data_IF_433957452073
#
_entry.id   IF_433957452073
#
_cell.length_a   1.000
_cell.length_b   1.000
_cell.length_c   1.000
_cell.angle_alpha   90.00
_cell.angle_beta   90.00
_cell.angle_gamma   90.00
#
_symmetry.space_group_name_H-M   'P 1'
#
loop_
_entity.id
_entity.type
_entity.pdbx_description
1 polymer ?
#
# COMPACT_ATOMS: atom_id res chain seq x y z
N UNK A 1 6.17 -24.47 -9.51
CA UNK A 1 6.02 -23.96 -8.00
C UNK A 1 7.26 -22.54 -8.40
N UNK A 2 6.71 -21.64 -8.63
CA UNK A 2 8.02 -20.59 -9.00
C UNK A 2 8.89 -19.82 -7.75
N UNK A 3 9.87 -20.22 -8.21
CA UNK A 3 11.29 -20.03 -7.05
C UNK A 3 11.68 -18.76 -7.60
N UNK A 4 11.20 -17.63 -6.82
CA UNK A 4 12.28 -16.63 -7.16
C UNK A 4 13.75 -16.64 -6.86
N UNK A 5 14.59 -16.17 -7.82
CA UNK A 5 16.31 -16.48 -7.30
C UNK A 5 16.76 -15.81 -5.80
N UNK A 6 17.07 -16.67 -5.18
CA UNK A 6 17.25 -16.33 -3.28
C UNK A 6 18.49 -15.37 -3.77
N UNK A 7 19.03 -13.78 -3.18
CA UNK A 7 20.13 -13.68 -3.25
C UNK A 7 20.36 -14.04 -1.87
N UNK A 8 21.71 -14.65 -1.58
CA UNK A 8 21.93 -15.19 -0.17
C UNK A 8 21.98 -13.77 0.96
N UNK A 9 21.71 -13.90 1.70
CA UNK A 9 21.73 -12.86 3.05
C UNK A 9 22.11 -13.52 4.17
N UNK A 10 23.24 -12.86 4.24
CA UNK A 10 24.40 -13.20 5.52
C UNK A 10 23.16 -13.14 6.60
N UNK A 11 23.26 -14.06 7.92
CA UNK A 11 22.30 -13.98 8.87
C UNK A 11 22.83 -13.05 10.07
N UNK A 12 22.35 -12.41 10.36
CA UNK A 12 22.58 -11.40 11.62
C UNK A 12 23.14 -11.94 13.16
N UNK A 13 23.46 -11.04 13.72
CA UNK A 13 24.34 -11.35 14.98
C UNK A 13 23.52 -12.05 16.23
N UNK A 14 21.41 -11.30 15.87
CA UNK A 14 20.42 -11.60 16.42
C UNK A 14 20.01 -12.78 15.81
N UNK A 15 20.66 -13.95 15.18
CA UNK A 15 19.77 -14.89 14.47
C UNK A 15 20.72 -15.79 15.07
N UNK A 16 21.91 -15.64 15.76
CA UNK A 16 22.60 -16.55 16.75
C UNK A 16 22.04 -17.55 17.71
N UNK A 17 21.43 -15.83 18.35
CA UNK A 17 20.00 -17.12 19.32
C UNK A 17 19.20 -17.20 19.42
N UNK A 18 18.01 -17.23 17.47
CA UNK A 18 17.43 -18.37 17.41
C UNK A 18 18.06 -19.64 17.28
N UNK A 19 19.50 -20.74 16.98
CA UNK A 19 20.15 -21.10 17.21
C UNK A 19 20.13 -21.53 19.06
N UNK A 20 20.86 -20.91 18.94
CA UNK A 20 21.43 -20.96 21.13
C UNK A 20 20.58 -20.31 21.91
N UNK A 21 19.74 -21.24 21.99
CA UNK A 21 18.17 -21.02 23.35
C UNK A 21 18.08 -22.30 24.03
N UNK A 22 18.89 -22.98 24.47
CA UNK A 22 18.84 -23.91 26.00
C UNK A 22 19.12 -23.93 27.04
N UNK A 23 18.47 -22.38 27.66
CA UNK A 23 19.54 -21.23 28.74
C UNK A 23 18.75 -20.67 29.03
N UNK A 24 17.06 -21.07 29.97
CA UNK A 24 16.48 -20.65 31.22
C UNK A 24 17.31 -19.71 32.21
N UNK A 25 17.09 -18.47 32.25
CA UNK A 25 17.69 -17.79 33.21
C UNK A 25 16.39 -17.19 34.26
N UNK A 26 16.64 -17.26 35.30
CA UNK A 26 15.72 -17.17 36.46
C UNK A 26 15.13 -16.24 36.43
N UNK A 27 13.71 -16.47 35.90
CA UNK A 27 12.73 -15.48 36.15
C UNK A 27 11.67 -16.03 34.81
N UNK A 28 10.37 -16.14 35.33
CA UNK A 28 9.55 -16.48 34.30
C UNK A 28 9.45 -15.93 32.70
N UNK A 29 9.56 -16.49 31.85
CA UNK A 29 9.39 -15.94 30.53
C UNK A 29 10.37 -16.59 29.50
N UNK A 30 10.19 -16.03 28.16
CA UNK A 30 11.60 -16.71 27.15
C UNK A 30 13.18 -15.63 27.55
N UNK A 31 12.83 -14.94 28.21
CA UNK A 31 14.16 -13.87 28.56
C UNK A 31 13.91 -12.61 27.05
N UNK A 32 13.06 -12.83 26.12
CA UNK A 32 13.19 -11.93 25.38
C UNK A 32 11.71 -10.72 25.03
N UNK A 33 11.21 -10.68 26.81
CA UNK A 33 10.46 -10.21 26.72
C UNK A 33 8.76 -10.01 25.88
N UNK A 34 8.67 -10.77 25.50
CA UNK A 34 7.82 -11.15 24.05
C UNK A 34 6.51 -10.74 24.29
N UNK A 35 5.53 -10.84 23.30
CA UNK A 35 3.97 -10.98 23.26
C UNK A 35 3.15 -12.14 23.49
N UNK A 36 3.78 -13.13 23.47
CA UNK A 36 3.50 -14.49 23.74
C UNK A 36 3.20 -14.73 25.16
N UNK A 37 2.43 -15.63 25.72
CA UNK A 37 1.74 -16.17 26.80
C UNK A 37 2.93 -16.52 27.86
N UNK A 38 4.01 -16.39 27.10
CA UNK A 38 5.17 -16.64 28.37
C UNK A 38 5.82 -15.25 28.93
N UNK A 39 5.03 -13.80 28.71
CA UNK A 39 5.52 -12.59 29.23
C UNK A 39 4.29 -11.61 28.91
N UNK A 40 3.19 -12.07 28.27
CA UNK A 40 2.04 -11.64 28.50
C UNK A 40 1.31 -11.35 29.59
N UNK A 41 1.34 -11.98 30.11
CA UNK A 41 0.42 -12.23 31.67
C UNK A 41 0.95 -10.80 32.57
N UNK A 42 -0.25 -9.71 32.78
CA UNK A 42 0.00 -8.37 33.88
C UNK A 42 1.27 -7.40 32.65
N UNK A 43 1.67 -7.84 31.19
CA UNK A 43 2.58 -6.91 30.75
C UNK A 43 1.08 -5.71 30.37
N UNK A 44 2.24 -4.47 30.56
CA UNK A 44 1.71 -3.01 30.31
C UNK A 44 2.02 -2.57 29.21
N UNK A 45 1.55 -1.79 28.22
CA UNK A 45 2.35 -1.02 27.45
C UNK A 45 1.46 0.74 27.08
N UNK A 46 2.13 1.51 26.70
CA UNK A 46 1.54 2.64 26.47
C UNK A 46 0.22 2.48 25.87
N UNK A 47 -0.90 3.07 25.82
CA UNK A 47 -2.18 3.22 24.98
C UNK A 47 -2.52 4.56 24.45
N UNK A 48 -2.14 4.88 23.33
CA UNK A 48 -2.81 5.82 22.18
C UNK A 48 -4.28 5.63 21.93
N UNK A 49 -5.53 6.16 22.43
CA UNK A 49 -6.88 6.50 22.05
C UNK A 49 -7.08 7.68 21.17
N UNK A 50 -7.54 7.30 20.12
CA UNK A 50 -7.80 8.19 18.82
C UNK A 50 -9.22 8.17 18.38
N UNK A 51 -9.97 9.42 18.23
CA UNK A 51 -11.20 9.53 17.90
C UNK A 51 -11.50 8.94 17.05
N UNK A 52 -12.65 7.88 16.83
CA UNK A 52 -13.77 8.06 14.96
C UNK A 52 -14.20 8.95 15.00
N UNK A 53 -13.78 9.74 13.55
CA UNK A 53 -14.16 10.98 12.86
C UNK A 53 -15.68 10.27 12.11
N UNK A 54 -16.68 10.29 13.14
CA UNK A 54 -18.02 9.92 12.78
C UNK A 54 -18.52 11.68 11.89
N UNK A 55 -18.63 11.21 10.74
CA UNK A 55 -20.06 12.29 9.71
C UNK A 55 -19.52 13.81 10.03
N UNK A 56 -18.97 14.88 8.67
CA UNK A 56 -19.01 15.57 8.63
C UNK A 56 -19.07 17.67 9.73
N UNK A 57 -17.35 17.13 10.60
CA UNK A 57 -17.61 18.27 11.01
C UNK A 57 -17.60 19.21 9.12
N UNK A 58 -18.44 19.83 9.49
CA UNK A 58 -18.63 21.58 8.48
C UNK A 58 -17.66 22.10 9.11
N UNK A 59 -16.36 22.14 8.74
CA UNK A 59 -15.44 23.55 9.08
C UNK A 59 -16.13 24.50 8.10
N UNK A 60 -16.76 24.94 8.81
CA UNK A 60 -17.35 26.51 8.34
C UNK A 60 -16.97 26.83 10.06
N UNK A 61 -15.50 26.94 10.41
CA UNK A 61 -14.63 28.07 10.93
C UNK A 61 -14.35 29.22 9.97
N UNK A 62 -14.63 30.24 10.83
CA UNK A 62 -15.10 31.44 10.14
C UNK A 62 -13.75 32.17 9.96
N UNK A 63 -13.46 33.02 9.39
CA UNK A 63 -12.39 33.74 8.49
C UNK A 63 -11.99 34.38 9.43
N UNK A 64 -10.86 33.84 10.04
CA UNK A 64 -9.54 34.77 10.78
C UNK A 64 -8.22 34.05 11.09
N UNK A 65 -7.57 34.24 9.93
CA UNK A 65 -6.48 33.73 9.31
C UNK A 65 -5.13 34.64 9.94
N UNK A 66 -5.11 34.28 11.02
CA UNK A 66 -3.79 34.55 11.72
C UNK A 66 -2.80 33.25 11.24
N UNK A 67 -1.82 34.05 10.59
CA UNK A 67 -0.59 32.76 10.31
C UNK A 67 0.23 32.59 11.45
N UNK A 68 -0.32 31.65 12.17
CA UNK A 68 0.41 30.47 13.00
C UNK A 68 0.40 29.35 12.57
N UNK A 69 1.33 28.53 12.02
CA UNK A 69 1.53 27.25 11.97
C UNK A 69 0.58 26.74 12.91
N UNK A 70 0.08 25.63 12.03
CA UNK A 70 -0.88 24.58 12.89
C UNK A 70 0.19 23.94 14.22
N UNK A 71 -0.08 23.71 15.70
CA UNK A 71 0.76 23.27 16.49
C UNK A 71 0.53 21.46 16.05
N UNK A 72 1.78 21.13 16.24
CA UNK A 72 2.70 19.83 15.91
C UNK A 72 1.38 18.76 16.77
N UNK A 73 0.74 17.71 15.65
CA UNK A 73 -0.27 16.98 16.20
C UNK A 73 0.56 16.11 17.14
N UNK A 74 -0.28 15.52 18.36
CA UNK A 74 0.13 15.05 19.21
C UNK A 74 0.36 13.96 18.91
N UNK A 75 -0.20 13.01 18.54
CA UNK A 75 0.69 11.83 17.90
C UNK A 75 2.01 11.67 17.30
N UNK A 76 2.24 12.81 16.36
CA UNK A 76 3.29 12.64 15.73
C UNK A 76 3.94 13.32 16.82
N UNK A 77 3.93 13.97 17.59
CA UNK A 77 4.99 14.40 18.65
C UNK A 77 5.94 13.15 19.89
N UNK A 78 4.39 12.61 19.62
CA UNK A 78 4.25 11.11 20.57
C UNK A 78 5.30 10.07 19.87
N UNK A 79 4.59 9.82 18.99
CA UNK A 79 5.59 8.59 17.63
C UNK A 79 6.73 8.90 17.41
N UNK A 80 7.32 10.40 16.82
CA UNK A 80 8.73 10.35 16.95
C UNK A 80 9.46 10.37 18.35
N UNK A 81 9.24 11.24 19.53
CA UNK A 81 9.64 11.07 20.23
C UNK A 81 9.99 9.55 21.16
N UNK A 82 9.10 8.69 20.88
CA UNK A 82 8.60 6.91 21.32
C UNK A 82 10.00 6.56 20.52
N UNK A 83 9.90 7.09 19.60
CA UNK A 83 10.95 6.35 18.28
C UNK A 83 12.46 6.56 18.31
N UNK A 84 12.31 7.87 18.58
CA UNK A 84 13.59 8.48 19.50
C UNK A 84 14.18 7.66 20.09
N UNK A 85 13.33 7.64 21.40
CA UNK A 85 13.84 7.04 22.21
C UNK A 85 14.14 5.17 22.57
N UNK A 86 13.77 5.00 21.21
CA UNK A 86 14.06 3.50 21.01
C UNK A 86 15.60 3.33 20.14
N UNK A 87 15.72 4.57 19.27
CA UNK A 87 16.68 4.66 19.07
C UNK A 87 18.35 4.51 19.80
N UNK A 88 18.07 5.54 20.66
CA UNK A 88 19.15 5.94 21.93
C UNK A 88 19.48 5.09 22.60
N UNK A 89 18.38 3.85 22.82
CA UNK A 89 18.80 2.41 23.50
C UNK A 89 18.90 1.87 22.82
N UNK A 90 19.21 1.48 21.16
CA UNK A 90 19.91 0.80 20.51
C UNK A 90 19.00 -0.18 19.95
N UNK A 91 17.85 -0.31 19.43
CA UNK A 91 16.73 -1.67 19.06
C UNK A 91 16.73 -1.63 17.65
N UNK A 92 17.38 -0.41 16.84
CA UNK A 92 17.71 -0.71 15.29
C UNK A 92 18.90 -1.28 15.25
N UNK A 93 18.49 -1.67 13.89
CA UNK A 93 19.54 -2.56 13.39
C UNK A 93 20.94 -2.12 12.87
N UNK A 94 20.72 -0.57 12.26
CA UNK A 94 21.62 0.74 11.97
C UNK A 94 20.91 1.89 12.16
N UNK A 95 21.90 3.44 12.14
CA UNK A 95 21.24 4.39 11.95
C UNK A 95 20.42 4.87 10.48
N UNK A 96 19.68 5.03 10.39
CA UNK A 96 19.09 5.24 9.63
C UNK A 96 19.22 7.05 9.06
N UNK A 97 19.34 7.73 10.30
CA UNK A 97 19.36 9.06 10.03
C UNK A 97 20.89 9.32 9.21
N UNK A 98 21.58 8.54 9.22
CA UNK A 98 22.87 8.97 8.47
C UNK A 98 22.80 8.29 7.06
N UNK A 99 21.40 7.97 6.11
CA UNK A 99 21.54 7.33 5.13
C UNK A 99 21.37 8.39 4.23
N UNK A 100 22.13 8.31 3.05
CA UNK A 100 22.28 9.76 2.28
C UNK A 100 20.74 9.73 1.46
N UNK A 101 19.82 10.97 1.39
CA UNK A 101 18.91 11.22 0.68
C UNK A 101 19.00 11.81 -0.66
N UNK A 102 18.50 12.22 -1.84
CA UNK A 102 18.27 13.15 -2.65
C UNK A 102 16.87 12.91 -3.48
N UNK A 103 16.37 14.35 -3.93
CA UNK A 103 15.73 14.62 -5.37
C UNK A 103 16.22 14.16 -6.21
N UNK A 104 15.84 13.43 -7.23
CA UNK A 104 16.57 13.16 -8.93
C UNK A 104 16.02 13.93 -9.67
N UNK A 105 17.28 14.97 -10.09
CA UNK A 105 16.47 16.13 -11.20
C UNK A 105 15.27 15.37 -12.28
N UNK A 106 14.17 16.48 -12.49
CA UNK A 106 13.40 16.09 -13.35
C UNK A 106 12.57 16.02 -13.27
N UNK A 107 11.16 15.40 -14.10
CA UNK A 107 9.77 15.86 -14.19
C UNK A 107 9.06 15.42 -13.13
N UNK A 108 9.57 14.47 -12.67
CA UNK A 108 8.87 13.66 -11.96
C UNK A 108 9.46 13.88 -10.14
N UNK A 109 10.46 14.49 -10.22
CA UNK A 109 10.74 14.65 -8.84
C UNK A 109 11.58 12.85 -7.98
N UNK A 110 11.93 12.10 -7.99
CA UNK A 110 12.24 10.82 -7.58
C UNK A 110 13.02 10.82 -6.54
N UNK A 111 12.85 10.10 -5.58
CA UNK A 111 13.63 10.43 -4.68
C UNK A 111 14.82 9.32 -4.02
N UNK A 112 16.10 9.44 -4.41
CA UNK A 112 16.48 8.39 -4.04
C UNK A 112 17.22 8.77 -2.52
N UNK A 113 17.58 7.33 -2.02
CA UNK A 113 17.88 6.94 -0.78
C UNK A 113 18.76 5.93 -0.65
N UNK A 114 20.38 5.93 0.10
CA UNK A 114 21.06 4.72 -0.09
C UNK A 114 21.44 4.28 0.71
N UNK A 115 20.48 2.93 1.17
CA UNK A 115 20.25 2.10 2.54
C UNK A 115 21.57 1.00 2.19
N UNK A 116 22.90 1.03 2.29
CA UNK A 116 23.64 0.21 2.01
C UNK A 116 23.86 -0.86 3.78
N UNK A 117 23.83 -1.85 2.86
CA UNK A 117 23.40 -3.56 4.32
C UNK A 117 22.67 -3.13 4.86
N UNK A 118 21.27 -2.80 4.68
CA UNK A 118 19.78 -3.09 5.10
C UNK A 118 19.64 -4.17 4.61
N UNK A 119 19.63 -4.76 3.40
CA UNK A 119 19.18 -5.77 2.45
C UNK A 119 20.20 -7.27 3.20
N UNK A 120 20.93 -7.12 3.70
CA UNK A 120 21.88 -8.27 4.46
C UNK A 120 21.31 -8.27 5.68
N UNK A 121 20.44 -7.48 6.35
CA UNK A 121 19.89 -7.70 7.45
C UNK A 121 18.09 -8.43 7.03
N UNK A 122 17.70 -7.95 6.07
CA UNK A 122 16.59 -8.52 5.90
C UNK A 122 15.96 -9.96 6.07
N UNK A 123 15.36 -10.24 6.88
CA UNK A 123 14.88 -11.66 6.99
C UNK A 123 14.35 -12.24 5.95
N UNK A 124 14.87 -13.42 5.29
CA UNK A 124 14.32 -14.22 4.22
C UNK A 124 13.02 -14.62 4.02
N UNK A 125 12.14 -14.46 3.00
CA UNK A 125 11.02 -14.66 2.99
C UNK A 125 10.25 -16.42 3.04
N UNK A 126 9.81 -16.61 4.28
CA UNK A 126 9.49 -17.68 4.55
C UNK A 126 8.22 -18.63 3.93
N UNK A 127 7.91 -17.45 3.37
CA UNK A 127 6.05 -18.09 3.09
C UNK A 127 6.45 -18.07 1.16
N UNK A 128 4.92 -18.98 0.42
CA UNK A 128 5.32 -18.92 -1.06
C UNK A 128 4.87 -17.52 -1.89
N UNK A 129 5.63 -17.15 -2.63
CA UNK A 129 5.93 -16.08 -3.41
C UNK A 129 4.63 -15.92 -4.60
N UNK A 130 4.29 -16.73 -4.89
CA UNK A 130 2.85 -17.40 -5.82
C UNK A 130 1.58 -17.52 -5.38
N UNK A 131 1.93 -16.98 -4.01
CA UNK A 131 0.16 -16.87 -3.86
C UNK A 131 0.23 -15.78 -2.46
N UNK A 132 -0.93 -14.90 -2.65
CA UNK A 132 -1.55 -13.59 -2.21
C UNK A 132 -1.79 -14.17 -1.03
N UNK A 133 -3.24 -14.81 -0.75
CA UNK A 133 -3.79 -15.38 0.58
C UNK A 133 -2.65 -16.50 1.28
N UNK A 134 -2.27 -16.38 2.06
CA UNK A 134 -1.42 -18.11 2.78
C UNK A 134 -2.07 -17.78 4.22
N UNK A 135 -2.69 -18.74 5.20
CA UNK A 135 -3.21 -19.26 6.31
C UNK A 135 -1.49 -18.48 7.36
N UNK A 136 -1.99 -17.97 8.13
CA UNK A 136 -0.85 -17.49 9.32
C UNK A 136 -0.25 -18.84 9.80
N UNK A 137 1.62 -18.47 10.02
CA UNK A 137 2.20 -19.86 10.31
C UNK A 137 2.65 -19.38 11.40
N UNK A 138 2.73 -19.30 13.09
CA UNK A 138 2.94 -19.49 14.72
C UNK A 138 4.68 -20.08 14.50
N UNK A 139 4.78 -20.93 13.41
CA UNK A 139 6.45 -21.19 13.79
C UNK A 139 7.10 -20.41 12.73
N UNK A 140 6.74 -19.60 11.95
CA UNK A 140 7.59 -18.82 11.33
C UNK A 140 7.87 -17.14 12.15
N UNK A 141 8.84 -16.14 11.68
CA UNK A 141 8.89 -15.16 12.40
C UNK A 141 7.11 -14.41 12.12
N UNK A 142 6.96 -14.04 13.55
CA UNK A 142 5.67 -12.92 13.22
C UNK A 142 5.82 -12.39 15.01
N UNK A 143 5.16 -10.98 14.69
CA UNK A 143 4.90 -9.64 15.43
C UNK A 143 4.68 -10.30 17.03
N UNK A 144 4.33 -11.22 17.68
CA UNK A 144 4.28 -11.79 18.54
C UNK A 144 5.71 -12.02 19.66
N UNK A 145 6.28 -12.38 18.64
CA UNK A 145 7.63 -12.58 18.94
C UNK A 145 8.76 -11.65 19.11
N UNK A 146 8.01 -10.30 18.46
CA UNK A 146 9.16 -9.13 19.05
C UNK A 146 8.75 -8.79 20.36
N UNK A 147 10.14 -8.31 20.64
CA UNK A 147 10.45 -7.74 22.57
C UNK A 147 9.38 -6.72 22.67
N UNK A 148 8.28 -6.53 23.65
CA UNK A 148 7.71 -5.14 24.19
C UNK A 148 8.04 -4.03 24.11
N UNK A 149 9.53 -4.18 24.38
CA UNK A 149 10.03 -2.72 24.01
C UNK A 149 10.29 -2.34 22.83
N UNK A 150 10.08 -2.92 21.70
CA UNK A 150 10.10 -2.39 20.13
C UNK A 150 8.66 -1.82 20.11
N UNK A 151 7.61 -1.98 21.18
CA UNK A 151 6.59 -1.28 20.80
C UNK A 151 6.54 0.03 21.16
N UNK A 152 6.12 0.72 20.66
CA UNK A 152 5.43 1.85 21.03
C UNK A 152 4.58 2.49 22.37
N UNK A 153 3.55 2.06 21.85
CA UNK A 153 1.71 1.89 22.11
C UNK A 153 1.07 1.14 21.45
N UNK A 154 -0.09 1.07 21.94
CA UNK A 154 -1.47 0.62 21.55
C UNK A 154 -2.29 1.53 20.68
N UNK A 155 -2.81 1.37 19.69
CA UNK A 155 -3.75 2.21 18.89
C UNK A 155 -4.96 1.42 18.88
N UNK A 156 -6.06 2.75 19.33
CA UNK A 156 -7.53 1.87 19.85
C UNK A 156 -8.04 3.14 19.44
N UNK A 157 -9.32 2.77 19.37
CA UNK A 157 -10.72 3.67 19.12
C UNK A 157 -11.09 4.27 20.74
N UNK A 158 -10.99 5.81 20.84
CA UNK A 158 -11.78 6.17 21.79
C UNK A 158 -12.91 7.19 22.06
N UNK A 159 -13.32 7.99 22.66
CA UNK A 159 -14.98 8.92 22.48
C UNK A 159 -14.09 10.28 21.84
N UNK A 160 -12.28 10.38 22.80
CA UNK A 160 -11.62 11.26 22.71
C UNK A 160 -10.15 11.06 22.83
N UNK A 161 -9.08 11.91 22.39
CA UNK A 161 -7.77 11.50 21.87
C UNK A 161 -7.43 11.52 23.39
N UNK A 162 -6.74 10.42 23.83
CA UNK A 162 -6.02 10.54 25.14
C UNK A 162 -4.85 9.24 25.13
N UNK A 163 -3.92 9.84 25.66
CA UNK A 163 -2.79 9.18 25.61
C UNK A 163 -2.09 8.28 27.33
N UNK A 164 -2.31 7.01 27.67
CA UNK A 164 -2.30 6.19 29.15
C UNK A 164 -0.77 6.22 29.14
N UNK A 165 0.18 6.31 29.62
CA UNK A 165 1.93 6.06 29.97
C UNK A 165 1.45 5.01 30.07
N UNK A 166 1.07 4.38 30.62
CA UNK A 166 1.06 2.63 31.20
C UNK A 166 -0.79 1.88 31.29
N UNK A 167 -0.92 1.40 30.20
CA UNK A 167 -2.25 0.58 30.43
C UNK A 167 -1.94 -1.04 29.91
N UNK A 168 -3.03 -2.04 30.76
CA UNK A 168 -2.89 -3.09 30.53
C UNK A 168 -3.48 -3.55 29.23
N UNK A 169 -2.59 -4.69 29.04
CA UNK A 169 -2.72 -5.18 27.32
C UNK A 169 -4.00 -5.71 27.30
N UNK A 170 -5.12 -5.54 26.49
CA UNK A 170 -6.36 -5.96 26.48
C UNK A 170 -5.97 -7.79 25.48
N UNK A 171 -6.12 -8.88 26.24
CA UNK A 171 -5.49 -10.06 25.82
C UNK A 171 -7.04 -10.75 25.23
N UNK A 172 -7.82 -10.17 25.55
CA UNK A 172 -9.06 -11.21 24.85
C UNK A 172 -9.62 -10.49 23.68
N UNK A 173 -9.35 -8.68 23.78
CA UNK A 173 -9.90 -8.19 22.49
C UNK A 173 -8.72 -7.89 21.42
N UNK A 174 -7.54 -8.43 22.09
CA UNK A 174 -6.20 -8.00 21.11
C UNK A 174 -5.93 -6.90 20.39
N UNK A 175 -5.16 -6.31 21.23
CA UNK A 175 -4.75 -5.02 20.95
C UNK A 175 -3.86 -4.46 20.02
N UNK A 176 -4.67 -3.29 19.02
CA UNK A 176 -3.89 -3.16 17.87
C UNK A 176 -2.48 -2.18 18.42
N UNK A 177 -1.23 -2.40 17.50
CA UNK A 177 -0.19 -1.95 18.46
C UNK A 177 0.16 -0.86 16.91
N UNK A 178 1.27 0.03 17.95
CA UNK A 178 2.53 0.93 16.74
C UNK A 178 3.60 0.38 17.69
N UNK A 179 4.64 -0.59 16.49
CA UNK A 179 6.09 -0.80 16.90
C UNK A 179 6.77 0.00 15.84
N UNK A 180 8.05 0.13 16.42
CA UNK A 180 9.35 0.38 15.27
C UNK A 180 9.69 -0.89 14.57
N UNK A 181 9.89 -0.68 13.60
CA UNK A 181 10.46 -0.92 12.15
C UNK A 181 11.83 -1.03 12.90
N UNK A 182 12.60 -2.37 13.54
CA UNK A 182 13.88 -2.47 13.96
C UNK A 182 15.28 -2.06 11.90
N UNK A 183 14.17 -2.20 11.23
CA UNK A 183 15.56 -2.09 9.88
C UNK A 183 14.52 -0.71 9.09
N UNK A 184 14.83 0.30 10.05
CA UNK A 184 13.93 1.28 9.57
C UNK A 184 14.38 2.12 7.98
N UNK A 185 13.54 2.34 7.08
CA UNK A 185 13.64 2.91 6.04
C UNK A 185 14.07 4.36 6.04
N UNK A 186 13.00 5.18 6.67
CA UNK A 186 13.67 6.58 7.09
C UNK A 186 13.04 6.88 8.50
N UNK A 187 13.53 7.81 9.05
CA UNK A 187 13.43 8.31 10.78
C UNK A 187 11.55 8.34 10.90
N UNK A 188 11.55 8.23 11.76
CA UNK A 188 10.17 7.34 12.40
C UNK A 188 9.60 6.52 11.80
N UNK A 189 9.91 5.47 10.88
CA UNK A 189 9.69 4.37 10.49
C UNK A 189 8.75 3.33 11.67
N UNK A 190 7.99 3.30 11.23
CA UNK A 190 6.84 2.09 12.04
C UNK A 190 6.53 1.28 11.34
N UNK A 191 5.69 0.21 12.09
CA UNK A 191 4.36 -0.64 11.97
C UNK A 191 3.45 -0.57 12.79
N UNK A 192 1.60 -0.57 12.07
CA UNK A 192 1.20 -0.52 12.46
C UNK A 192 0.28 -2.16 12.25
N UNK A 193 0.23 -2.58 13.15
CA UNK A 193 -0.10 -3.78 13.41
C UNK A 193 -1.08 -4.46 14.39
N UNK A 194 -2.46 -4.48 13.46
CA UNK A 194 -3.78 -4.57 14.00
C UNK A 194 -4.02 -6.20 14.47
N UNK A 195 -4.73 -5.97 15.55
CA UNK A 195 -5.20 -6.95 16.67
C UNK A 195 -3.71 -7.86 16.62
N UNK A 196 -2.85 -7.31 17.31
CA UNK A 196 -1.96 -8.43 17.15
C UNK A 196 -1.66 -9.63 17.79
N UNK A 197 -2.46 -9.85 18.85
CA UNK A 197 -2.81 -11.48 19.43
C UNK A 197 -3.23 -12.28 17.96
N UNK A 198 -4.46 -11.86 17.81
CA UNK A 198 -5.60 -12.69 16.92
C UNK A 198 -4.37 -13.10 15.39
N UNK A 199 -3.13 -13.01 15.25
CA UNK A 199 -2.18 -13.42 14.52
C UNK A 199 -2.88 -13.66 13.01
N UNK A 200 -3.80 -12.33 12.53
CA UNK A 200 -4.19 -11.92 11.19
C UNK A 200 -3.12 -12.53 10.37
N UNK A 201 -3.60 -13.04 8.77
CA UNK A 201 -2.32 -13.10 8.21
C UNK A 201 -2.21 -11.87 7.25
N UNK A 202 -1.47 -11.65 6.62
CA UNK A 202 -1.00 -10.70 5.45
C UNK A 202 -2.45 -9.99 4.05
N UNK A 203 -2.84 -10.19 4.89
CA UNK A 203 -4.34 -10.06 4.44
C UNK A 203 -5.09 -8.49 4.75
N UNK A 204 -5.88 -7.52 3.89
CA UNK A 204 -6.33 -6.22 3.92
C UNK A 204 -7.92 -7.46 4.42
N UNK A 205 -8.72 -6.64 5.20
CA UNK A 205 -9.97 -6.50 5.63
C UNK A 205 -10.49 -4.56 5.63
N UNK A 206 -11.65 -4.61 5.99
CA UNK A 206 -12.13 -3.34 5.98
C UNK A 206 -11.92 -3.13 7.49
N UNK A 207 -11.82 -3.67 8.53
CA UNK A 207 -11.75 -3.07 9.81
C UNK A 207 -9.90 -2.83 10.10
N UNK A 208 -8.84 -3.40 9.52
CA UNK A 208 -7.50 -2.93 8.93
C UNK A 208 -7.36 -2.05 9.10
N UNK A 209 -7.95 -1.58 7.25
CA UNK A 209 -8.03 -0.76 6.42
C UNK A 209 -8.80 0.87 7.03
N UNK A 210 -9.20 0.29 7.79
CA UNK A 210 -10.11 1.70 8.36
C UNK A 210 -9.17 2.12 9.90
N UNK A 211 -8.62 1.46 10.47
CA UNK A 211 -7.56 1.62 11.71
C UNK A 211 -6.72 1.74 10.61
N UNK A 212 -5.76 1.75 9.44
CA UNK A 212 -5.08 2.42 9.14
C UNK A 212 -5.20 3.71 8.46
N UNK A 213 -6.13 4.30 8.06
CA UNK A 213 -6.72 5.60 7.72
C UNK A 213 -7.06 6.59 9.04
N UNK A 214 -7.60 6.03 10.07
CA UNK A 214 -7.40 6.45 11.36
C UNK A 214 -6.18 7.40 11.78
N UNK A 215 -5.09 6.21 11.53
CA UNK A 215 -3.69 6.26 12.11
C UNK A 215 -3.12 7.47 11.01
N UNK A 216 -3.57 7.59 9.97
CA UNK A 216 -3.56 8.62 8.83
C UNK A 216 -4.27 9.83 9.05
N UNK A 217 -5.32 9.66 9.52
CA UNK A 217 -6.09 10.97 9.43
C UNK A 217 -5.93 11.69 11.49
N UNK A 218 -5.31 10.95 11.75
CA UNK A 218 -5.34 11.32 13.24
C UNK A 218 -3.34 11.79 12.81
N UNK A 219 -2.75 11.69 12.03
CA UNK A 219 -1.07 11.86 12.61
C UNK A 219 -1.29 13.26 11.91
N UNK A 220 -2.48 14.02 11.29
CA UNK A 220 -2.47 15.35 10.09
C UNK A 220 -1.30 15.81 9.32
N UNK A 221 -0.87 15.65 9.05
CA UNK A 221 0.27 15.43 7.67
C UNK A 221 0.29 14.96 6.77
N UNK A 222 0.24 16.08 6.06
CA UNK A 222 0.98 15.31 4.48
C UNK A 222 2.20 14.33 3.90
N UNK A 223 3.13 14.72 5.59
CA UNK A 223 4.34 13.78 5.41
C UNK A 223 4.53 12.81 5.61
N UNK A 224 3.05 12.31 6.63
CA UNK A 224 2.94 11.19 6.78
C UNK A 224 2.29 10.47 5.93
N UNK A 225 2.97 9.04 5.74
CA UNK A 225 2.40 7.96 4.91
C UNK A 225 2.50 6.52 5.32
N UNK A 226 1.34 6.24 4.66
CA UNK A 226 1.20 4.53 5.23
C UNK A 226 1.48 3.91 4.08
N UNK A 227 2.12 2.35 3.89
CA UNK A 227 2.16 1.99 3.07
C UNK A 227 1.86 0.30 3.40
N UNK A 228 0.91 -0.54 2.48
CA UNK A 228 0.63 -1.98 2.91
C UNK A 228 1.35 -2.63 1.84
N UNK A 229 1.94 -4.01 1.80
CA UNK A 229 2.43 -4.53 0.89
C UNK A 229 1.93 -5.99 0.74
N UNK A 230 0.95 -6.45 -0.22
CA UNK A 230 0.31 -7.59 -0.29
C UNK A 230 1.45 -8.95 -0.44
N UNK A 231 1.27 -10.29 0.28
CA UNK A 231 2.33 -11.37 -0.22
C UNK A 231 2.36 -11.44 -1.84
N UNK A 232 3.48 -11.34 -2.19
CA UNK A 232 3.45 -11.17 -3.91
C UNK A 232 4.29 -9.91 -4.01
N UNK A 233 3.72 -9.22 -3.38
CA UNK A 233 3.88 -7.63 -3.93
C UNK A 233 4.83 -7.23 -3.07
N UNK A 234 5.89 -8.00 -2.31
CA UNK A 234 7.26 -7.25 -1.67
C UNK A 234 6.99 -7.41 -0.11
N UNK A 235 5.65 -7.80 0.25
CA UNK A 235 5.42 -8.03 1.87
C UNK A 235 6.30 -9.29 2.09
N UNK A 236 7.24 -9.63 3.64
CA UNK A 236 8.30 -10.14 4.04
C UNK A 236 8.15 -10.90 5.53
N UNK A 237 6.86 -10.87 5.60
CA UNK A 237 6.31 -11.16 6.67
C UNK A 237 4.48 -11.50 7.17
N UNK A 238 4.14 -13.03 6.91
CA UNK A 238 3.01 -13.31 6.94
C UNK A 238 2.49 -13.25 8.38
N UNK A 239 2.20 -11.45 8.98
CA UNK A 239 1.08 -11.83 9.96
C UNK A 239 0.97 -9.96 10.10
N UNK A 240 -0.47 -9.48 9.71
CA UNK A 240 -1.10 -8.03 8.93
C UNK A 240 -0.26 -7.16 9.88
N UNK A 241 -0.05 -6.29 8.71
CA UNK A 241 0.91 -5.13 9.38
C UNK A 241 0.84 -4.08 8.15
N UNK A 242 0.53 -2.72 8.37
CA UNK A 242 1.05 -1.47 7.51
C UNK A 242 2.59 -1.27 7.89
N UNK A 243 2.85 -0.40 7.00
CA UNK A 243 4.49 0.82 7.34
C UNK A 243 4.46 2.01 7.19
N UNK A 244 4.68 3.09 8.09
CA UNK A 244 4.16 3.99 7.89
C UNK A 244 6.07 4.78 8.65
N UNK A 245 6.00 6.04 7.84
CA UNK A 245 6.97 6.81 8.30
C UNK A 245 6.37 8.20 8.02
N UNK A 246 7.58 9.30 8.34
CA UNK A 246 7.43 10.80 7.60
C UNK A 246 8.63 10.86 6.82
N UNK A 247 8.11 11.72 5.83
CA UNK A 247 9.12 12.36 4.76
C UNK A 247 9.03 13.55 4.04
N UNK A 248 9.27 14.85 4.65
CA UNK A 248 9.15 16.06 4.40
C UNK A 248 9.59 16.88 2.87
N UNK A 249 8.54 15.38 2.07
CA UNK A 249 9.23 15.73 0.29
C UNK A 249 8.03 15.18 -0.20
N UNK A 250 6.90 15.84 -1.02
CA UNK A 250 6.06 15.42 -1.74
C UNK A 250 6.08 13.95 -2.91
N UNK A 251 5.98 12.69 -2.61
CA UNK A 251 6.56 11.74 -3.75
C UNK A 251 5.97 11.88 -4.88
N UNK A 252 6.68 11.62 -6.02
CA UNK A 252 6.76 11.49 -7.44
C UNK A 252 5.21 11.27 -7.49
N UNK A 253 4.35 9.98 -7.14
CA UNK A 253 3.20 9.81 -7.40
C UNK A 253 2.12 10.41 -6.99
N UNK A 254 2.46 11.50 -5.91
CA UNK A 254 1.32 12.36 -5.42
C UNK A 254 1.31 13.65 -6.53
N UNK A 255 1.74 13.72 -7.04
CA UNK A 255 1.85 15.16 -8.17
C UNK A 255 1.69 14.23 -9.64
N UNK A 256 1.54 13.03 -9.90
CA UNK A 256 0.78 12.41 -10.76
C UNK A 256 -0.61 12.46 -11.23
N UNK A 257 -1.10 12.96 -12.46
CA UNK A 257 -2.20 13.60 -12.69
C UNK A 257 -2.96 12.24 -12.75
N UNK A 258 -4.71 12.40 -12.54
CA UNK A 258 -5.54 11.11 -12.61
C UNK A 258 -6.12 11.68 -13.61
N UNK A 259 -7.02 10.83 -13.91
CA UNK A 259 -8.30 10.83 -14.65
C UNK A 259 -9.77 10.50 -14.18
N UNK A 260 -10.86 10.66 -13.50
CA UNK A 260 -11.85 10.46 -12.94
C UNK A 260 -12.66 9.17 -13.56
N UNK A 261 -12.68 8.32 -13.00
CA UNK A 261 -13.67 7.19 -13.86
C UNK A 261 -15.16 7.32 -13.60
N UNK A 262 -15.10 7.14 -12.26
CA UNK A 262 -16.36 7.82 -11.37
C UNK A 262 -16.35 7.87 -10.06
N UNK A 263 -18.05 8.07 -9.41
CA UNK A 263 -17.88 8.39 -8.31
C UNK A 263 -19.31 7.22 -7.74
N UNK A 264 -18.52 6.85 -5.81
CA UNK A 264 -19.58 6.21 -5.43
C UNK A 264 -20.75 6.54 -5.11
N UNK A 265 -22.03 5.94 -4.69
CA UNK A 265 -23.01 6.32 -3.55
C UNK A 265 -22.68 7.17 -2.77
N UNK A 266 -21.44 6.57 -2.00
CA UNK A 266 -20.64 7.14 -0.58
C UNK A 266 -19.97 7.96 -1.12
N UNK A 267 -20.21 8.88 -1.96
CA UNK A 267 -19.34 10.15 -2.20
C UNK A 267 -17.54 9.93 -2.80
N UNK A 268 -16.86 8.33 -2.59
CA UNK A 268 -16.14 7.83 -2.85
C UNK A 268 -15.60 8.22 -5.01
N UNK A 269 -14.64 9.20 -5.03
CA UNK A 269 -13.95 8.97 -6.58
C UNK A 269 -13.19 8.26 -6.85
N UNK A 270 -13.18 7.23 -7.90
CA UNK A 270 -12.22 6.80 -8.28
C UNK A 270 -11.96 6.95 -9.58
N UNK A 271 -10.59 7.45 -9.56
CA UNK A 271 -9.65 7.30 -10.70
C UNK A 271 -8.82 6.71 -11.11
N UNK A 272 -8.42 6.76 -12.51
CA UNK A 272 -7.17 5.75 -13.20
C UNK A 272 -5.95 7.26 -13.12
N UNK A 273 -4.92 6.49 -12.77
CA UNK A 273 -3.55 7.27 -12.77
C UNK A 273 -3.01 7.29 -13.82
N UNK A 274 -2.43 8.41 -14.56
CA UNK A 274 -2.04 9.12 -15.48
C UNK A 274 -0.52 8.94 -15.26
N UNK A 275 0.40 9.41 -16.78
CA UNK A 275 1.66 9.54 -16.48
C UNK A 275 2.45 9.48 -15.68
N UNK A 276 2.34 8.15 -15.21
CA UNK A 276 3.04 7.59 -14.19
C UNK A 276 3.47 6.09 -14.48
N UNK A 277 4.87 5.50 -14.42
CA UNK A 277 5.46 3.98 -14.93
C UNK A 277 4.17 2.58 -14.24
N UNK A 278 3.52 2.84 -13.40
CA UNK A 278 3.36 1.96 -12.56
C UNK A 278 1.34 2.60 -12.79
N UNK A 279 0.67 1.47 -12.97
CA UNK A 279 -0.72 1.44 -13.15
C UNK A 279 -1.70 1.27 -12.31
N UNK A 280 -2.25 2.35 -11.60
CA UNK A 280 -3.10 1.64 -10.58
C UNK A 280 -4.23 2.78 -10.83
N UNK A 281 -4.90 2.52 -9.38
CA UNK A 281 -6.35 3.67 -9.09
C UNK A 281 -5.98 4.26 -7.85
N UNK A 282 -6.65 5.60 -8.11
CA UNK A 282 -6.23 6.60 -7.01
C UNK A 282 -8.24 6.63 -6.15
N UNK A 283 -8.46 6.94 -5.26
CA UNK A 283 -9.55 6.56 -4.57
C UNK A 283 -9.20 7.70 -3.47
N UNK A 284 -9.95 8.80 -3.83
CA UNK A 284 -10.30 10.00 -2.99
C UNK A 284 -11.80 10.23 -2.36
N UNK A 285 -12.17 10.98 -1.67
CA UNK A 285 -13.74 11.63 -1.22
C UNK A 285 -13.99 10.57 -0.03
N UNK A 286 -15.24 10.27 -0.05
CA UNK A 286 -16.03 10.17 0.75
C UNK A 286 -17.02 10.83 1.34
N UNK A 287 -18.31 10.56 1.73
CA UNK A 287 -19.25 11.35 2.78
C UNK A 287 -18.68 11.26 4.16
N UNK A 288 -17.98 9.46 4.31
CA UNK A 288 -17.08 9.31 5.17
C UNK A 288 -15.83 8.42 5.38
N UNK A 289 -14.97 8.93 6.05
CA UNK A 289 -13.87 7.54 6.00
C UNK A 289 -14.00 6.62 6.15
N UNK A 290 -15.29 5.82 6.33
CA UNK A 290 -15.47 4.34 6.47
C UNK A 290 -15.81 4.14 4.91
N UNK A 291 -16.48 4.98 4.35
CA UNK A 291 -16.51 4.55 2.60
C UNK A 291 -15.71 5.16 1.80
N UNK A 292 -14.83 5.77 2.24
CA UNK A 292 -13.58 5.63 1.52
C UNK A 292 -13.01 4.01 1.99
N UNK A 293 -12.90 4.13 2.94
CA UNK A 293 -12.31 2.53 3.56
C UNK A 293 -12.72 1.64 3.20
N UNK A 294 -14.39 1.33 3.15
CA UNK A 294 -14.64 0.40 2.46
C UNK A 294 -14.42 -0.03 0.75
N UNK A 295 -14.76 1.02 0.02
CA UNK A 295 -14.44 0.73 -1.42
C UNK A 295 -12.88 0.19 -1.43
N UNK A 296 -11.72 0.71 -0.98
CA UNK A 296 -10.67 0.05 -1.26
C UNK A 296 -10.15 -0.66 -0.71
N UNK A 297 -11.41 -1.55 0.33
CA UNK A 297 -10.99 -2.58 1.16
C UNK A 297 -11.60 -3.59 0.41
N UNK A 298 -12.56 -3.12 0.12
CA UNK A 298 -13.26 -4.00 -0.93
C UNK A 298 -12.87 -4.54 -2.38
N UNK A 299 -12.18 -3.68 -3.26
CA UNK A 299 -10.82 -3.95 -4.16
C UNK A 299 -9.91 -4.59 -3.94
N UNK A 300 -9.08 -4.38 -2.28
CA UNK A 300 -7.82 -5.29 -1.92
C UNK A 300 -8.22 -6.25 -1.74
N UNK A 301 -9.72 -7.08 -1.48
CA UNK A 301 -10.42 -8.36 -1.17
C UNK A 301 -10.60 -8.48 -2.38
N UNK A 302 -11.04 -8.39 -3.50
CA UNK A 302 -11.20 -8.94 -4.90
C UNK A 302 -9.56 -9.04 -5.42
N UNK A 303 -8.78 -8.22 -5.17
CA UNK A 303 -7.31 -8.78 -5.62
C UNK A 303 -6.50 -9.93 -4.95
N UNK A 304 -6.42 -10.16 -3.81
CA UNK A 304 -6.23 -10.75 -2.78
C UNK A 304 -7.05 -12.81 -3.17
N UNK A 305 -8.55 -12.24 -3.10
CA UNK A 305 -8.97 -13.30 -3.63
C UNK A 305 -8.74 -14.09 -4.96
N UNK A 306 -8.86 -13.01 -6.01
CA UNK A 306 -8.04 -13.20 -7.29
C UNK A 306 -6.48 -13.48 -7.63
N UNK A 307 -5.85 -14.01 -6.42
CA UNK A 307 -4.39 -13.90 -6.66
C UNK A 307 -3.62 -12.88 -7.06
N UNK A 308 -3.83 -11.58 -7.24
CA UNK A 308 -3.62 -10.36 -7.88
C UNK A 308 -2.48 -9.56 -6.71
N UNK A 309 -1.01 -9.62 -6.60
CA UNK A 309 -0.24 -9.08 -5.82
C UNK A 309 -0.50 -7.29 -5.80
N UNK A 310 -0.61 -6.66 -5.11
CA UNK A 310 -0.67 -5.39 -5.12
C UNK A 310 -0.39 -4.54 -3.97
N UNK A 311 -0.07 -3.45 -3.99
CA UNK A 311 0.29 -2.02 -3.08
C UNK A 311 -0.84 -1.37 -2.56
N UNK A 312 -0.97 -0.65 -1.46
CA UNK A 312 -1.34 0.30 -0.84
C UNK A 312 -0.59 1.52 -0.48
N UNK A 313 -0.80 2.57 -1.33
CA UNK A 313 -0.49 4.18 -0.46
C UNK A 313 -1.51 5.07 -0.09
N UNK A 314 -1.13 5.31 1.61
CA UNK A 314 -2.34 6.10 2.19
C UNK A 314 -1.81 7.39 2.30
N UNK A 315 -1.78 8.34 1.50
CA UNK A 315 -1.59 9.86 1.82
C UNK A 315 -2.55 10.86 2.04
N UNK A 316 -2.06 12.22 2.31
CA UNK A 316 -2.47 13.20 2.79
C UNK A 316 -3.88 13.07 3.47
N UNK A 317 -3.14 12.34 4.61
CA UNK A 317 -3.59 12.20 5.86
C UNK A 317 -4.93 11.34 6.03
N UNK A 318 -4.73 10.87 5.08
CA UNK A 318 -5.94 9.37 5.15
C UNK A 318 -6.77 9.73 3.83
N UNK A 319 -6.70 10.74 3.03
CA UNK A 319 -7.74 11.55 2.30
C UNK A 319 -7.41 11.04 0.77
N UNK A 320 -6.30 10.21 0.42
CA UNK A 320 -6.10 10.05 -0.45
C UNK A 320 -5.44 9.19 -0.35
N UNK A 321 -6.20 7.43 -1.49
CA UNK A 321 -5.40 6.23 -1.60
C UNK A 321 -5.23 5.71 -3.15
N UNK A 322 -3.90 5.02 -2.71
CA UNK A 322 -3.26 4.90 -4.58
C UNK A 322 -3.41 3.27 -4.30
N UNK A 323 -4.10 2.45 -4.95
CA UNK A 323 -3.71 0.87 -5.30
C UNK A 323 -2.99 0.65 -6.92
N UNK A 324 -2.02 -0.79 -6.16
CA UNK A 324 -1.52 -1.00 -7.05
C UNK A 324 -1.46 -2.53 -7.50
N UNK A 325 -2.22 -2.78 -8.56
CA UNK A 325 -1.79 -4.07 -8.95
C UNK A 325 -0.40 -4.36 -9.56
N UNK A 326 0.36 -5.20 -9.56
CA UNK A 326 2.16 -5.71 -9.63
C UNK A 326 2.02 -7.03 -10.01
N UNK A 327 3.17 -7.31 -10.79
CA UNK A 327 3.57 -8.69 -11.15
C UNK A 327 5.04 -8.64 -11.49
N UNK A 328 5.85 -8.08 -10.37
CA UNK A 328 6.99 -8.10 -10.99
C UNK A 328 7.72 -9.64 -9.79
N UNK A 329 7.34 -9.96 -9.11
CA UNK A 329 7.95 -10.78 -8.56
C UNK A 329 7.47 -12.36 -9.21
N UNK A 330 6.50 -12.24 -9.52
CA UNK A 330 5.92 -13.06 -11.14
C UNK A 330 7.00 -12.96 -12.21
N UNK A 331 7.51 -11.66 -12.64
CA UNK A 331 8.46 -11.79 -14.16
C UNK A 331 9.38 -11.89 -13.61
N UNK A 332 9.93 -12.01 -12.60
CA UNK A 332 11.20 -12.28 -12.10
C UNK A 332 11.58 -13.77 -12.22
N UNK A 333 10.40 -14.61 -11.59
CA UNK A 333 10.17 -16.14 -11.38
C UNK A 333 10.22 -16.43 -12.77
N UNK A 334 9.69 -16.11 -13.64
CA UNK A 334 9.49 -16.20 -14.96
C UNK A 334 10.60 -15.90 -15.75
N UNK A 335 11.92 -14.83 -15.45
CA UNK A 335 13.21 -14.55 -16.15
C UNK A 335 12.46 -13.63 -16.99
N UNK A 336 12.09 -12.77 -17.03
CA UNK A 336 11.30 -11.73 -17.82
C UNK A 336 12.24 -10.53 -17.39
N UNK A 337 12.22 -10.81 -16.54
CA UNK A 337 13.28 -9.05 -15.88
C UNK A 337 14.42 -9.34 -16.07
N UNK A 338 15.34 -8.11 -16.38
CA UNK A 338 16.41 -8.14 -17.21
C UNK A 338 17.32 -8.03 -16.16
N UNK A 339 18.83 -9.12 -16.90
CA UNK A 339 19.84 -8.67 -15.69
C UNK A 339 20.47 -7.70 -15.07
N UNK A 340 20.04 -6.92 -15.83
CA UNK A 340 20.77 -4.87 -15.04
C UNK A 340 19.92 -4.79 -13.98
N UNK A 341 18.19 -5.19 -14.25
CA UNK A 341 17.63 -4.46 -13.16
C UNK A 341 17.66 -5.71 -11.98
N UNK A 342 17.75 -6.69 -12.36
CA UNK A 342 17.99 -7.99 -11.22
C UNK A 342 19.23 -7.44 -10.49
N UNK A 343 20.66 -6.90 -10.68
CA UNK A 343 21.49 -6.45 -10.17
C UNK A 343 21.53 -5.16 -9.30
N UNK A 344 20.58 -4.46 -9.30
CA UNK A 344 19.94 -3.39 -8.59
C UNK A 344 19.95 -3.86 -7.17
N UNK A 345 19.36 -5.26 -7.73
CA UNK A 345 18.60 -5.74 -6.43
C UNK A 345 17.33 -4.96 -5.56
N UNK A 346 16.94 -3.86 -6.57
CA UNK A 346 15.61 -3.80 -5.71
C UNK A 346 13.91 -4.57 -5.91
N UNK A 347 13.80 -3.96 -4.44
CA UNK A 347 12.34 -4.89 -4.67
C UNK A 347 11.30 -3.75 -4.34
N UNK A 348 10.73 -3.75 -5.95
CA UNK A 348 9.69 -2.52 -5.68
C UNK A 348 8.37 -2.78 -5.13
N UNK A 349 9.05 -2.81 -3.80
CA UNK A 349 7.44 -2.33 -2.53
C UNK A 349 6.29 -0.94 -3.03
N UNK A 350 5.65 -0.60 -2.16
CA UNK A 350 4.80 0.29 -1.85
C UNK A 350 5.99 1.60 -1.92
N UNK A 351 7.02 1.48 -1.39
CA UNK A 351 7.79 2.98 -1.02
C UNK A 351 8.54 3.33 -2.42
N UNK A 352 9.24 1.97 -2.85
CA UNK A 352 9.35 2.15 -4.48
C UNK A 352 8.47 2.39 -5.59
N UNK A 353 7.35 1.93 -5.25
CA UNK A 353 6.47 2.26 -6.67
C UNK A 353 5.85 3.63 -6.21
N UNK A 354 5.80 4.04 -5.18
CA UNK A 354 5.15 5.62 -5.05
C UNK A 354 6.58 6.59 -4.73
N UNK A 355 7.53 5.74 -5.63
CA UNK A 355 8.72 7.26 -6.24
C UNK A 355 10.05 7.29 -4.71
N UNK A 356 9.75 6.80 -4.27
CA UNK A 356 11.30 6.35 -2.79
C UNK A 356 11.65 5.58 -3.65
N UNK A 357 13.18 5.64 -3.88
CA UNK A 357 13.91 4.91 -4.24
C UNK A 357 14.81 4.09 -3.18
N UNK A 358 14.65 3.26 -2.45
CA UNK A 358 15.48 2.81 -2.01
C UNK A 358 16.35 1.91 -2.34
N UNK A 359 17.84 2.32 -2.84
CA UNK A 359 18.70 2.34 -3.63
C UNK A 359 19.58 1.25 -2.64
N UNK A 360 20.71 0.23 -2.69
CA UNK A 360 21.33 -0.93 -2.33
C UNK A 360 22.67 -0.39 -2.35
N UNK A 361 23.05 0.38 -3.51
CA UNK A 361 24.76 0.35 -3.85
C UNK A 361 24.53 2.11 -4.07
N UNK A 362 26.00 2.39 -3.63
CA UNK A 362 26.16 3.55 -3.94
C UNK A 362 26.15 3.94 -5.20
N UNK A 363 26.88 2.92 -6.04
CA UNK A 363 26.88 3.47 -7.67
C UNK A 363 25.10 3.50 -8.49
N UNK A 364 24.00 2.69 -7.93
CA UNK A 364 23.08 2.91 -8.06
C UNK A 364 22.83 4.22 -7.66
N UNK A 365 23.04 5.03 -6.57
CA UNK A 365 22.69 6.00 -6.06
C UNK A 365 23.50 7.45 -6.43
N UNK A 366 24.46 7.28 -6.68
CA UNK A 366 25.44 8.27 -7.42
C UNK A 366 24.73 8.07 -9.28
N UNK A 367 24.40 7.31 -9.89
CA UNK A 367 23.93 7.03 -11.31
C UNK A 367 22.31 7.44 -11.26
N UNK A 368 21.89 7.62 -10.27
CA UNK A 368 20.29 7.55 -10.29
C UNK A 368 19.46 8.52 -11.13
N UNK A 369 18.74 8.40 -11.69
CA UNK A 369 17.89 9.17 -12.65
C UNK A 369 16.51 9.35 -13.26
N UNK A 370 15.84 9.91 -13.64
CA UNK A 370 14.25 9.56 -13.80
C UNK A 370 14.01 7.94 -14.36
N UNK A 371 15.07 8.16 -15.19
CA UNK A 371 14.82 7.60 -16.43
C UNK A 371 14.95 5.94 -15.89
N UNK A 372 16.01 5.50 -14.91
CA UNK A 372 16.31 4.28 -14.07
C UNK A 372 15.24 3.82 -13.42
N UNK A 373 14.80 5.04 -12.49
CA UNK A 373 13.29 4.91 -11.49
C UNK A 373 12.58 4.23 -12.67
N UNK A 374 11.88 5.00 -14.05
CA UNK A 374 10.76 4.65 -15.05
C UNK A 374 10.71 3.04 -15.16
N UNK A 375 12.31 3.10 -15.69
CA UNK A 375 12.33 1.70 -16.43
C UNK A 375 11.78 0.42 -15.54
N UNK A 376 12.50 0.59 -14.44
CA UNK A 376 12.18 -0.31 -12.98
C UNK A 376 11.17 -0.32 -12.94
N UNK A 377 10.40 1.10 -12.66
CA UNK A 377 9.05 1.12 -11.84
C UNK A 377 7.90 0.12 -13.29
N UNK A 378 8.77 0.48 -14.73
CA UNK A 378 7.41 -0.14 -15.72
C UNK A 378 7.42 -1.61 -15.62
N UNK A 379 8.68 -2.23 -14.87
CA UNK A 379 8.46 -3.62 -15.31
C UNK A 379 7.76 -4.24 -13.85
N UNK A 380 7.24 -3.06 -13.19
CA UNK A 380 6.31 -3.72 -12.17
C UNK A 380 4.69 -3.69 -12.32
N UNK A 381 4.12 -2.80 -13.34
CA UNK A 381 3.41 -2.52 -13.89
C UNK A 381 2.84 -3.82 -14.65
N UNK A 382 1.64 -4.16 -14.61
CA UNK A 382 0.84 -4.48 -15.73
C UNK A 382 0.45 -3.96 -17.03
N UNK A 383 0.51 -5.30 -18.00
CA UNK A 383 0.32 -4.72 -19.46
C UNK A 383 -1.31 -3.85 -19.32
N UNK A 384 -1.50 -2.71 -19.94
CA UNK A 384 -2.68 -2.44 -20.18
C UNK A 384 -3.42 -3.04 -20.71
N UNK A 385 -3.89 -4.08 -21.66
CA UNK A 385 -4.62 -5.37 -21.40
C UNK A 385 -5.16 -5.31 -20.06
N UNK A 386 -3.92 -6.62 -19.20
CA UNK A 386 -4.04 -6.97 -17.92
C UNK A 386 -4.65 -6.23 -17.29
N UNK A 387 -4.35 -4.82 -17.27
CA UNK A 387 -4.63 -3.89 -16.12
C UNK A 387 -6.55 -3.44 -16.42
N UNK A 388 -6.94 -3.46 -17.93
CA UNK A 388 -8.28 -3.65 -17.59
C UNK A 388 -9.05 -4.37 -17.02
N UNK A 389 -8.61 -5.58 -17.65
CA UNK A 389 -9.04 -6.65 -16.57
C UNK A 389 -9.30 -6.86 -15.23
N UNK A 390 -8.17 -6.12 -14.74
CA UNK A 390 -8.39 -5.94 -13.49
C UNK A 390 -9.02 -5.08 -12.98
N UNK A 391 -9.06 -4.01 -13.37
CA UNK A 391 -9.96 -2.80 -13.27
C UNK A 391 -11.48 -3.46 -13.62
N UNK A 392 -11.88 -4.57 -14.34
CA UNK A 392 -13.13 -4.85 -14.58
C UNK A 392 -13.87 -5.53 -13.49
N UNK A 393 -12.58 -6.31 -12.68
CA UNK A 393 -12.88 -7.36 -11.32
C UNK A 393 -13.23 -6.43 -10.07
N UNK A 394 -12.43 -5.57 -10.16
CA UNK A 394 -12.80 -4.56 -9.16
C UNK A 394 -13.79 -3.76 -9.08
N UNK A 395 -14.89 -3.25 -10.37
CA UNK A 395 -15.86 -2.92 -10.45
C UNK A 395 -16.64 -3.51 -10.15
N UNK A 396 -16.89 -4.99 -10.42
CA UNK A 396 -17.75 -5.98 -10.37
C UNK A 396 -17.59 -6.31 -8.87
N UNK A 397 -16.79 -6.55 -7.89
CA UNK A 397 -16.69 -6.20 -6.56
C UNK A 397 -17.51 -5.33 -5.65
N UNK A 398 -17.02 -3.62 -6.31
CA UNK A 398 -17.41 -2.75 -5.82
C UNK A 398 -18.97 -2.13 -6.25
N UNK A 399 -19.49 -3.21 -7.07
CA UNK A 399 -20.55 -2.42 -8.13
C UNK A 399 -21.84 -2.27 -7.02
N UNK A 400 -22.11 -2.94 -5.93
CA UNK A 400 -22.99 -2.93 -5.06
C UNK A 400 -22.80 -0.80 -4.76
N UNK A 401 -21.70 -0.69 -4.45
CA UNK A 401 -21.39 1.05 -4.09
C UNK A 401 -21.48 1.69 -4.71
N UNK A 402 -21.36 1.29 -6.39
CA UNK A 402 -21.65 2.84 -7.26
C UNK A 402 -22.61 2.94 -7.95
N UNK A 403 -22.50 4.17 -8.48
CA UNK A 403 -24.21 5.04 -8.64
C UNK A 403 -24.33 4.50 -9.99
N UNK A 404 -25.69 4.02 -10.58
CA UNK A 404 -25.82 3.57 -11.44
C UNK A 404 -25.19 4.39 -12.67
N UNK A 405 -24.83 4.03 -13.70
CA UNK A 405 -23.88 4.78 -14.70
C UNK A 405 -25.33 5.48 -15.38
N UNK A 406 -25.81 6.76 -15.94
CA UNK A 406 -26.21 6.88 -16.71
C UNK A 406 -26.04 6.28 -17.56
N UNK A 407 -27.19 5.31 -18.00
CA UNK A 407 -26.99 4.91 -19.58
C UNK A 407 -26.99 5.94 -20.97
N UNK A 408 -25.33 5.57 -21.50
CA UNK A 408 -25.02 6.43 -22.34
C UNK A 408 -25.89 5.72 -23.23
N UNK A 409 -26.74 7.30 -23.82
CA UNK A 409 -27.97 7.34 -24.76
C UNK A 409 -27.38 6.31 -26.07
N UNK A 410 -27.90 5.02 -26.43
CA UNK A 410 -27.71 4.52 -27.71
C UNK A 410 -28.51 5.39 -28.61
N UNK A 411 -28.25 6.45 -29.38
CA UNK A 411 -29.09 7.20 -30.27
C UNK A 411 -28.07 7.77 -31.14
N UNK A 412 -27.16 7.80 -31.59
CA UNK A 412 -25.86 7.96 -32.80
C UNK A 412 -25.33 7.21 -33.20
N UNK A 413 -25.91 5.76 -34.10
CA UNK A 413 -25.37 5.10 -35.02
C UNK A 413 -26.66 4.76 -35.53
N UNK A 414 -26.30 5.79 -36.73
CA UNK A 414 -26.94 5.54 -37.97
C UNK A 414 -25.97 4.83 -38.97
N UNK A 415 -26.43 3.26 -39.36
CA UNK A 415 -26.05 2.86 -40.38
C UNK A 415 -26.95 2.90 -40.84
N UNK A 416 -26.43 2.18 -42.44
CA UNK A 416 -27.33 2.74 -43.93
C UNK A 416 -28.69 1.31 -44.69
N UNK A 417 -29.29 2.37 -44.70
CA UNK A 417 -30.61 1.21 -45.29
C UNK A 417 -30.24 0.25 -46.06
N UNK A 418 -30.07 -1.27 -45.94
CA UNK A 418 -30.44 -2.21 -47.05
C UNK A 418 -31.74 -2.72 -46.82
N UNK A 419 -32.68 -2.51 -47.51
CA UNK A 419 -33.96 -3.11 -47.05
C UNK A 419 -33.76 -4.58 -48.68
N UNK A 420 -33.91 -5.38 -48.31
CA UNK A 420 -33.99 -6.73 -49.07
C UNK A 420 -35.56 -6.89 -49.15
N UNK A 421 -36.12 -6.71 -50.16
CA UNK A 421 -37.61 -7.11 -50.20
C UNK A 421 -37.67 -7.94 -51.46
N UNK A 422 -37.96 -9.50 -50.90
CA UNK A 422 -38.54 -10.12 -52.51
C UNK A 422 -40.15 -9.94 -52.47
N UNK A 423 -40.28 -9.72 -53.53
CA UNK A 423 -41.96 -9.99 -53.65
C UNK A 423 -42.43 -10.52 -55.43
N UNK A 424 -42.54 -11.74 -55.80
CA UNK A 424 -42.76 -12.00 -57.14
C UNK A 424 -43.97 -11.72 -57.39
N UNK A 425 -43.61 -11.29 -59.20
CA UNK A 425 -44.76 -11.92 -60.18
C UNK A 425 -45.49 -10.55 -60.31
N UNK A 426 -45.63 -10.00 -61.88
CA UNK A 426 -46.08 -10.57 -62.80
C UNK A 426 -46.88 -9.32 -63.93
N UNK A 427 -46.21 -8.92 -64.87
CA UNK A 427 -47.09 -8.13 -66.06
C UNK A 427 -47.74 -6.72 -65.97
N UNK A 428 -46.58 -6.11 -66.80
CA UNK A 428 -47.33 -5.78 -68.29
C UNK A 428 -46.46 -4.42 -69.01
N UNK A 429 -46.05 -4.49 -69.94
CA UNK A 429 -45.89 -3.33 -71.06
C UNK A 429 -45.85 -2.29 -71.29
N UNK A 430 -44.98 -0.97 -71.30
CA UNK A 430 -44.78 -0.90 -72.75
C UNK A 430 -43.59 0.13 -73.04
N UNK A 431 -43.06 0.13 -73.65
CA UNK A 431 -42.53 0.98 -75.08
C UNK A 431 -41.65 2.46 -74.45
N UNK A 432 -40.50 2.42 -74.91
CA UNK A 432 -39.95 3.56 -75.43
C UNK A 432 -38.69 4.48 -75.23
N UNK A 433 -37.88 3.99 -76.25
CA UNK A 433 -36.90 5.01 -76.50
C UNK A 433 -35.23 4.95 -76.49
N UNK A 434 -34.95 5.01 -77.22
CA UNK A 434 -33.06 5.53 -78.18
C UNK A 434 -32.37 5.15 -76.63
N UNK A 435 -31.19 4.79 -77.19
CA UNK A 435 -29.98 5.10 -77.76
C UNK A 435 -29.25 6.49 -77.58
N UNK A 436 -27.79 6.08 -77.29
CA UNK A 436 -27.12 6.53 -77.80
C UNK A 436 -25.62 5.95 -77.33
N UNK A 437 -24.87 5.47 -78.39
CA UNK A 437 -23.20 4.29 -78.03
C UNK A 437 -22.42 6.16 -78.05
N UNK A 438 -21.17 6.15 -77.25
CA UNK A 438 -19.88 5.95 -77.40
C UNK A 438 -18.75 5.99 -76.95
N UNK A 439 -17.50 4.97 -76.70
CA UNK A 439 -16.90 5.06 -76.34
C UNK A 439 -15.60 6.46 -76.56
N UNK A 440 -14.41 6.44 -75.39
CA UNK A 440 -13.12 6.08 -75.20
C UNK A 440 -12.48 5.80 -74.16
#
# INVERSE_FOLDING_TARGET
MLRIKRVPTVVSNYQKEEAEEGAARQGGGCGRNCLMNCCLPGAKLPLYRFKRLNEVANEKVGLSRENKEPPVPFLESLLLGEWEGRMQRGLFRYDVTACETKVIPGEYGFIAQLNEGRHLKKRPTEFRVDKVLQPFDETKFNFTKVGQEEILFQFEPGDEVQFLPSALIDTENSPSVVAINVSPIEYGHVLLIPQILNCLPQSIDHDSLLLALYMAAEARSPYFRLGYNSLGAFATINHLHFQAYYLAVPFPIEKAPSKKITTTKGGVQISELLKYPVRGLVFEGGNTLKDLSNVVADSCICLQETNIPYNVLISDSGKRIFLFPQCYAEKQALGEVSAELLDTQVNPAVWEISGHMVLKQKKDYEEASEENAWRLLAEVSLSEERFQEVKALIFEAISSSIEEIDSVNPSVLEKPDVTHQALEDVDTLNKGSQRTMVSV
#
